data_IF_994098469336
#
_entry.id   IF_994098469336
#
_cell.length_a   1.000
_cell.length_b   1.000
_cell.length_c   1.000
_cell.angle_alpha   90.00
_cell.angle_beta   90.00
_cell.angle_gamma   90.00
#
_symmetry.space_group_name_H-M   'P 1'
#
loop_
_entity.id
_entity.type
_entity.pdbx_description
1 polymer ?
#
# COMPACT_ATOMS: atom_id res chain seq x y z
N UNK A 1 -1.69 40.75 23.73
CA UNK A 1 -2.63 39.72 24.37
C UNK A 1 -2.96 39.29 22.90
N UNK A 2 -2.54 37.65 22.83
CA UNK A 2 -2.69 36.53 21.74
C UNK A 2 -3.90 36.51 21.57
N UNK A 3 -4.53 36.92 20.68
CA UNK A 3 -6.66 36.43 20.38
C UNK A 3 -5.90 34.69 19.83
N UNK A 4 -6.52 34.14 20.72
CA UNK A 4 -7.04 32.11 21.16
C UNK A 4 -7.69 32.20 19.72
N UNK A 5 -7.45 31.93 18.58
CA UNK A 5 -8.77 31.74 17.36
C UNK A 5 -9.20 30.58 17.84
N UNK A 6 -9.99 30.33 18.19
CA UNK A 6 -11.18 29.06 18.97
C UNK A 6 -11.59 28.55 17.17
N UNK A 7 -11.79 27.15 17.42
CA UNK A 7 -12.36 26.81 16.13
C UNK A 7 -13.43 26.90 15.84
N UNK A 8 -14.60 27.66 14.55
CA UNK A 8 -15.44 27.83 14.77
C UNK A 8 -16.46 26.59 15.15
N UNK A 9 -15.83 25.18 14.50
CA UNK A 9 -16.61 24.03 14.47
C UNK A 9 -16.78 23.82 16.04
N UNK A 10 -16.33 24.14 17.18
CA UNK A 10 -17.10 23.78 18.47
C UNK A 10 -17.99 24.17 18.79
N UNK A 11 -18.14 25.50 18.23
CA UNK A 11 -19.32 26.04 18.43
C UNK A 11 -20.52 25.93 17.66
N UNK A 12 -20.64 24.79 16.85
CA UNK A 12 -21.31 24.24 15.77
C UNK A 12 -22.08 22.92 16.23
N UNK A 13 -21.64 22.74 17.73
CA UNK A 13 -22.44 21.08 18.26
C UNK A 13 -21.68 19.98 17.42
N UNK A 14 -20.62 20.25 16.51
CA UNK A 14 -20.00 18.75 15.91
C UNK A 14 -19.30 17.75 16.52
N UNK A 15 -18.94 18.53 17.72
CA UNK A 15 -17.91 17.65 18.81
C UNK A 15 -18.80 17.92 20.11
N UNK A 16 -19.94 17.56 20.09
CA UNK A 16 -21.00 17.01 21.02
C UNK A 16 -20.41 15.43 21.22
N UNK A 17 -20.18 14.60 22.30
CA UNK A 17 -20.13 13.57 22.49
C UNK A 17 -21.20 12.47 22.12
N UNK A 18 -22.52 12.85 22.23
CA UNK A 18 -23.60 12.61 21.84
C UNK A 18 -23.49 12.42 20.44
N UNK A 19 -23.27 13.34 19.38
CA UNK A 19 -23.30 13.13 17.85
C UNK A 19 -21.72 12.75 17.30
N UNK A 20 -21.12 12.03 18.25
CA UNK A 20 -19.18 11.33 18.07
C UNK A 20 -20.22 10.31 18.48
N UNK A 21 -20.85 9.71 19.04
CA UNK A 21 -21.09 8.33 19.87
C UNK A 21 -21.92 7.63 18.24
N UNK A 22 -22.81 8.66 18.40
CA UNK A 22 -23.82 8.49 17.25
C UNK A 22 -23.28 8.06 15.59
N UNK A 23 -22.69 8.74 15.52
CA UNK A 23 -21.52 8.75 13.99
C UNK A 23 -20.50 7.31 13.89
N UNK A 24 -19.71 7.29 15.28
CA UNK A 24 -18.98 6.15 15.57
C UNK A 24 -19.72 4.81 15.52
N UNK A 25 -20.87 4.90 15.97
CA UNK A 25 -21.52 3.44 16.10
C UNK A 25 -22.60 3.34 14.87
N UNK A 26 -22.77 4.38 13.99
CA UNK A 26 -23.40 4.54 13.11
C UNK A 26 -22.19 3.46 11.53
N UNK A 27 -20.98 4.09 11.95
CA UNK A 27 -20.14 3.95 11.18
C UNK A 27 -19.54 2.48 11.47
N UNK A 28 -19.36 1.98 12.64
CA UNK A 28 -19.36 0.59 12.83
C UNK A 28 -20.29 0.13 12.53
N UNK A 29 -21.37 0.14 12.29
CA UNK A 29 -22.56 -0.78 11.72
C UNK A 29 -22.22 -0.63 10.61
N UNK A 30 -22.50 -0.28 9.73
CA UNK A 30 -21.82 0.35 8.31
C UNK A 30 -20.29 -1.26 8.25
N UNK A 31 -19.51 -1.13 8.68
CA UNK A 31 -18.53 -0.99 8.64
C UNK A 31 -18.61 -3.06 8.59
N UNK A 32 -19.62 -3.14 9.67
CA UNK A 32 -19.85 -4.50 10.09
C UNK A 32 -20.65 -5.09 8.72
N UNK A 33 -21.69 -4.30 8.06
CA UNK A 33 -22.32 -4.55 7.09
C UNK A 33 -21.56 -4.85 5.75
N UNK A 34 -20.82 -4.36 5.74
CA UNK A 34 -19.84 -4.31 4.41
C UNK A 34 -18.65 -5.95 4.55
N UNK A 35 -18.37 -5.84 6.26
CA UNK A 35 -17.46 -7.07 6.19
C UNK A 35 -18.42 -8.33 6.36
N UNK A 36 -19.70 -8.26 6.54
CA UNK A 36 -20.64 -9.47 5.46
C UNK A 36 -21.01 -9.78 4.87
N UNK A 37 -21.00 -8.76 3.63
CA UNK A 37 -21.72 -9.08 2.45
C UNK A 37 -20.66 -8.64 1.60
N UNK A 38 -20.42 -10.08 0.65
CA UNK A 38 -18.71 -9.93 0.19
C UNK A 38 -18.75 -8.96 -1.23
N UNK A 39 -19.57 -8.50 -1.86
CA UNK A 39 -20.13 -8.07 -2.91
C UNK A 39 -19.44 -6.46 -2.34
N UNK A 40 -20.04 -5.70 -1.65
CA UNK A 40 -19.21 -4.77 -0.68
C UNK A 40 -17.98 -4.51 -0.31
N UNK A 41 -17.83 -5.89 0.18
CA UNK A 41 -16.12 -6.09 0.45
C UNK A 41 -15.13 -5.98 -0.89
N UNK A 42 -15.70 -6.06 -1.68
CA UNK A 42 -14.97 -6.45 -3.06
C UNK A 42 -15.27 -4.95 -3.71
N UNK A 43 -16.09 -4.45 -3.02
CA UNK A 43 -16.36 -3.25 -4.58
C UNK A 43 -15.06 -2.20 -4.13
N UNK A 44 -15.11 -1.25 -5.36
CA UNK A 44 -14.59 -0.68 -5.81
C UNK A 44 -14.89 0.76 -5.07
N UNK A 45 -15.99 0.94 -5.22
CA UNK A 45 -16.13 2.03 -3.89
C UNK A 45 -16.01 1.84 -2.07
N UNK A 46 -15.97 0.50 -1.85
CA UNK A 46 -15.35 0.49 -0.57
C UNK A 46 -13.86 1.09 -0.48
N UNK A 47 -12.81 0.35 -1.93
CA UNK A 47 -11.82 0.65 -1.52
C UNK A 47 -11.48 1.69 -2.08
N UNK A 48 -12.02 2.62 -2.74
CA UNK A 48 -11.78 4.23 -3.13
C UNK A 48 -12.00 5.07 -2.02
N UNK A 49 -13.01 4.16 -1.32
CA UNK A 49 -13.30 5.21 0.14
C UNK A 49 -12.08 5.25 1.16
N UNK A 50 -11.59 4.30 1.13
CA UNK A 50 -10.51 3.29 2.38
C UNK A 50 -9.41 4.24 1.80
N UNK A 51 -9.04 4.40 0.69
CA UNK A 51 -7.36 4.51 0.04
C UNK A 51 -7.63 6.12 -0.68
N UNK A 52 -8.19 6.88 -1.79
CA UNK A 52 -8.21 7.71 -2.93
C UNK A 52 -7.56 8.96 -2.69
N UNK A 53 -8.11 9.87 -1.66
CA UNK A 53 -7.52 10.91 -0.81
C UNK A 53 -6.27 10.47 -0.73
N UNK A 54 -5.59 9.59 0.02
CA UNK A 54 -4.03 9.70 1.03
C UNK A 54 -3.40 8.82 -0.31
N UNK A 55 -3.83 7.81 -1.26
CA UNK A 55 -3.24 7.82 -2.14
C UNK A 55 -2.65 8.60 -3.24
N UNK A 56 -3.49 9.73 -3.75
CA UNK A 56 -3.69 11.10 -4.28
C UNK A 56 -2.31 11.86 -3.66
N UNK A 57 -2.58 12.15 -2.48
CA UNK A 57 -1.33 12.93 -1.99
C UNK A 57 0.14 12.23 -1.83
N UNK A 58 0.05 10.70 -1.57
CA UNK A 58 1.59 9.84 -1.69
C UNK A 58 1.85 9.84 -2.86
N UNK A 59 1.03 9.64 -4.38
CA UNK A 59 1.37 10.02 -5.44
C UNK A 59 2.17 10.64 -5.66
N UNK A 60 1.05 12.68 -5.34
CA UNK A 60 1.94 13.19 -5.70
C UNK A 60 3.17 13.93 -5.37
N UNK A 61 3.56 13.49 -3.81
CA UNK A 61 4.73 13.63 -3.32
C UNK A 61 5.87 12.14 -4.01
N UNK A 62 5.41 10.88 -4.30
CA UNK A 62 6.47 10.29 -5.02
C UNK A 62 6.88 11.33 -6.30
N UNK A 63 5.57 11.71 -7.11
CA UNK A 63 6.24 12.38 -8.62
C UNK A 63 6.99 13.72 -8.41
N UNK A 64 7.09 14.19 -7.24
CA UNK A 64 7.92 15.12 -6.80
C UNK A 64 9.33 14.84 -5.78
N UNK A 65 9.19 13.02 -5.69
CA UNK A 65 10.78 12.17 -4.90
C UNK A 65 10.85 12.90 -3.80
N UNK A 66 9.62 12.99 -3.06
CA UNK A 66 9.65 13.54 -1.58
C UNK A 66 9.24 11.97 -1.04
N UNK A 67 9.89 11.24 -1.13
CA UNK A 67 10.04 9.81 -0.48
C UNK A 67 9.52 9.74 0.86
N UNK A 68 10.60 10.44 2.04
CA UNK A 68 10.12 10.36 3.06
C UNK A 68 8.89 11.13 3.61
N UNK A 69 8.20 11.55 3.13
CA UNK A 69 7.36 12.36 2.87
C UNK A 69 5.94 11.43 2.67
N UNK A 70 5.90 10.60 1.40
CA UNK A 70 5.40 9.68 1.05
C UNK A 70 5.23 8.46 1.49
N UNK A 71 6.12 7.92 2.71
CA UNK A 71 5.99 7.08 3.20
C UNK A 71 5.35 6.50 4.51
N UNK A 72 5.14 7.69 4.88
CA UNK A 72 3.71 7.50 6.57
C UNK A 72 2.65 7.46 5.96
N UNK A 73 1.78 7.99 4.81
CA UNK A 73 0.80 7.72 4.52
C UNK A 73 0.79 6.43 3.30
N UNK A 74 1.48 5.99 2.57
CA UNK A 74 1.63 5.02 2.22
C UNK A 74 1.32 3.40 3.59
N UNK A 75 2.12 3.70 4.28
CA UNK A 75 2.40 2.78 5.65
C UNK A 75 0.83 2.64 6.68
N UNK A 76 0.29 3.71 6.14
CA UNK A 76 -0.83 4.08 7.06
C UNK A 76 -1.82 3.26 6.08
N UNK A 77 -1.74 3.60 4.79
CA UNK A 77 -3.07 3.12 4.08
C UNK A 77 -3.05 1.53 3.92
N UNK A 78 -1.64 1.00 4.13
CA UNK A 78 -1.35 -0.40 3.97
C UNK A 78 -1.61 -1.13 5.54
N UNK A 79 -1.66 -0.33 6.60
CA UNK A 79 -2.05 -0.57 7.80
C UNK A 79 -3.40 -0.83 8.24
N UNK A 80 -4.15 0.38 7.02
CA UNK A 80 -5.73 0.54 7.17
C UNK A 80 -6.52 -1.31 6.44
N UNK A 81 -5.67 -1.23 5.53
CA UNK A 81 -6.43 -2.02 4.15
C UNK A 81 -5.98 -3.59 5.05
N UNK A 82 -5.02 -3.79 5.59
CA UNK A 82 -4.80 -5.23 6.14
C UNK A 82 -5.41 -5.40 7.12
N UNK A 83 -6.22 -4.36 7.75
CA UNK A 83 -7.25 -4.31 9.06
C UNK A 83 -8.82 -4.71 8.66
N UNK A 84 -9.05 -4.34 7.05
CA UNK A 84 -9.90 -4.32 6.07
C UNK A 84 -10.45 -5.67 5.21
N UNK A 85 -8.89 -6.33 4.56
CA UNK A 85 -8.95 -7.24 3.68
C UNK A 85 -8.41 -8.29 4.12
N UNK A 86 -8.19 -9.33 3.69
CA UNK A 86 -7.50 -10.95 3.97
C UNK A 86 -5.66 -10.75 3.43
N UNK A 87 -5.00 -10.15 4.46
CA UNK A 87 -2.95 -10.36 3.72
C UNK A 87 -3.16 -10.72 2.58
N UNK A 88 -3.70 -11.52 1.65
CA UNK A 88 -3.52 -12.02 0.63
C UNK A 88 -4.47 -11.49 -0.69
N UNK A 89 -5.28 -9.96 -0.35
CA UNK A 89 -5.86 -9.39 -1.24
C UNK A 89 -5.46 -8.54 -2.07
N UNK A 90 -5.60 -8.15 -3.75
CA UNK A 90 -5.37 -7.77 -4.31
C UNK A 90 -4.90 -6.41 -3.70
N UNK A 91 -5.62 -5.77 -2.80
CA UNK A 91 -5.70 -4.52 -2.30
C UNK A 91 -4.76 -4.17 -1.33
N UNK A 92 -4.64 -5.20 -0.31
CA UNK A 92 -2.88 -5.17 0.57
C UNK A 92 -1.92 -5.48 -0.16
N UNK A 93 -1.78 -6.66 -1.27
CA UNK A 93 -0.47 -6.72 -1.75
C UNK A 93 -0.03 -5.37 -2.75
N UNK A 94 -1.21 -4.68 -3.81
CA UNK A 94 -0.65 -3.70 -4.01
C UNK A 94 -0.30 -2.52 -2.96
N UNK A 95 -1.27 -2.46 -2.46
CA UNK A 95 -0.50 -1.64 -1.04
C UNK A 95 0.79 -1.68 -0.57
N UNK A 96 1.09 -3.00 0.34
CA UNK A 96 2.45 -3.45 0.31
C UNK A 96 3.83 -2.95 -0.82
N UNK A 97 3.57 -3.43 -1.46
CA UNK A 97 4.23 -2.96 -3.16
C UNK A 97 4.45 -1.84 -2.90
N UNK A 98 3.58 -0.91 -2.90
CA UNK A 98 4.13 0.75 -2.78
C UNK A 98 5.07 1.23 -1.74
N UNK A 99 4.54 0.80 -0.67
CA UNK A 99 5.27 0.51 0.40
C UNK A 99 7.29 0.23 0.36
N UNK A 100 7.40 -0.76 0.08
CA UNK A 100 8.49 -1.68 -0.86
C UNK A 100 8.56 -0.54 -1.81
N UNK A 101 8.24 -0.44 -2.89
CA UNK A 101 8.68 0.41 -3.92
C UNK A 101 8.98 2.26 -3.21
N UNK A 102 8.60 2.64 -2.39
CA UNK A 102 8.62 3.89 -1.93
C UNK A 102 10.29 4.02 -1.36
N UNK A 103 10.15 2.79 0.20
CA UNK A 103 11.35 3.00 0.69
C UNK A 103 12.66 2.21 -0.31
N UNK A 104 12.40 1.16 -1.42
CA UNK A 104 13.17 0.95 -2.29
C UNK A 104 13.94 2.27 -3.22
N UNK A 105 13.09 3.76 -2.86
CA UNK A 105 13.97 4.95 -3.26
C UNK A 105 15.06 5.80 -2.51
N UNK A 106 14.67 5.33 -1.06
CA UNK A 106 15.42 6.07 0.33
C UNK A 106 16.78 5.26 0.36
N UNK A 107 17.65 5.92 1.36
CA UNK A 107 18.85 5.23 1.69
C UNK A 107 18.75 4.95 2.94
N UNK A 108 19.30 4.23 3.34
CA UNK A 108 19.01 3.33 6.00
C UNK A 108 18.11 3.90 6.31
N UNK A 109 16.74 3.55 5.55
CA UNK A 109 15.58 4.15 6.18
C UNK A 109 15.17 2.89 7.01
N UNK A 110 14.42 3.18 8.15
CA UNK A 110 14.15 2.11 9.66
C UNK A 110 12.76 1.84 9.22
N UNK A 111 13.36 0.25 9.83
CA UNK A 111 12.56 -0.12 8.78
C UNK A 111 12.02 -1.32 7.79
N UNK A 112 13.40 -0.57 7.22
CA UNK A 112 13.53 -1.06 4.99
C UNK A 112 13.30 -2.44 5.15
N UNK A 113 14.22 -3.31 5.41
CA UNK A 113 13.93 -4.81 5.80
C UNK A 113 13.26 -5.05 6.05
N UNK A 114 12.28 -5.07 7.44
CA UNK A 114 11.10 -5.50 7.74
C UNK A 114 9.86 -5.73 6.93
N UNK A 115 9.90 -4.52 6.19
CA UNK A 115 8.80 -4.36 5.15
C UNK A 115 9.13 -5.07 3.75
N UNK A 116 10.67 -5.20 2.97
CA UNK A 116 11.17 -6.09 2.30
C UNK A 116 10.68 -7.44 2.73
N UNK A 117 10.78 -8.25 3.74
CA UNK A 117 11.10 -9.27 4.36
C UNK A 117 9.70 -9.64 4.14
N UNK A 118 8.43 -9.01 4.95
CA UNK A 118 7.55 -8.90 4.69
C UNK A 118 6.58 -9.42 3.61
N UNK A 119 7.39 -8.20 2.48
CA UNK A 119 6.39 -8.78 0.43
C UNK A 119 6.82 -10.03 0.73
N UNK A 120 7.90 -10.14 0.57
CA UNK A 120 8.68 -11.73 -0.07
C UNK A 120 8.20 -12.41 0.57
N UNK A 121 7.75 -12.62 2.16
CA UNK A 121 6.95 -13.70 2.70
C UNK A 121 5.39 -13.69 2.21
N UNK A 122 4.98 -12.53 1.77
CA UNK A 122 3.41 -12.40 1.04
C UNK A 122 3.03 -13.21 0.26
N UNK A 123 4.36 -13.07 -1.11
CA UNK A 123 4.75 -13.61 -2.39
C UNK A 123 4.92 -14.96 -2.39
N UNK A 124 5.16 -15.51 -1.63
CA UNK A 124 5.56 -17.08 -1.04
C UNK A 124 4.12 -17.68 -1.40
N UNK A 125 3.20 -17.37 -0.98
CA UNK A 125 1.87 -18.13 -1.16
C UNK A 125 0.96 -17.30 -2.41
N UNK A 126 1.22 -16.35 -2.96
CA UNK A 126 0.63 -15.81 -4.21
C UNK A 126 0.30 -16.68 -5.17
N UNK A 127 -0.63 -17.01 -5.83
CA UNK A 127 -1.47 -17.72 -6.92
C UNK A 127 -1.99 -16.95 -8.07
N UNK A 128 -2.13 -15.54 -7.70
CA UNK A 128 -2.88 -14.67 -8.84
C UNK A 128 -2.30 -14.21 -9.54
N UNK A 129 -2.17 -14.57 -11.17
CA UNK A 129 -2.06 -13.96 -12.42
C UNK A 129 -1.08 -13.28 -12.39
N UNK A 130 -2.20 -12.11 -12.12
CA UNK A 130 -1.78 -10.36 -12.41
C UNK A 130 -1.10 -10.02 -11.20
N UNK A 131 -1.03 -10.52 -10.26
CA UNK A 131 -0.32 -10.03 -8.75
C UNK A 131 0.86 -10.78 -8.99
N UNK A 132 0.97 -12.16 -9.64
CA UNK A 132 2.38 -13.12 -9.79
C UNK A 132 3.31 -12.20 -10.75
N UNK A 133 2.94 -10.90 -11.26
CA UNK A 133 3.65 -10.22 -12.54
C UNK A 133 4.70 -8.94 -11.72
N UNK A 134 3.82 -8.98 -10.34
CA UNK A 134 4.60 -8.32 -9.44
C UNK A 134 6.17 -8.38 -9.07
N UNK A 135 5.98 -9.75 -9.53
CA UNK A 135 7.01 -10.83 -8.30
C UNK A 135 8.50 -10.38 -8.82
N UNK A 136 8.58 -9.84 -9.84
CA UNK A 136 10.36 -9.98 -10.65
C UNK A 136 10.33 -7.82 -9.93
N UNK A 137 9.23 -7.29 -10.26
CA UNK A 137 9.86 -5.59 -9.99
C UNK A 137 9.74 -5.68 -8.58
N UNK A 138 9.42 -6.52 -7.65
CA UNK A 138 9.02 -6.75 -6.19
C UNK A 138 10.68 -7.12 -5.44
N UNK A 139 11.23 -8.26 -5.93
CA UNK A 139 12.64 -8.99 -5.68
C UNK A 139 13.52 -7.70 -6.17
N UNK A 140 13.79 -6.86 -7.45
CA UNK A 140 14.55 -5.85 -7.80
C UNK A 140 14.04 -4.80 -6.25
N UNK A 141 13.57 -4.57 -6.11
CA UNK A 141 12.98 -3.43 -4.90
C UNK A 141 13.46 -3.86 -4.00
N UNK A 142 13.58 -5.26 -3.48
CA UNK A 142 14.11 -5.67 -2.20
C UNK A 142 15.38 -5.99 -2.59
N UNK A 143 15.83 -6.35 -3.60
CA UNK A 143 17.53 -6.31 -3.76
C UNK A 143 18.18 -5.42 -2.82
N UNK A 144 17.49 -4.43 -3.44
CA UNK A 144 17.61 -2.97 -3.54
C UNK A 144 18.13 -2.46 -2.33
N UNK A 145 17.10 -2.72 -1.47
CA UNK A 145 16.73 -2.25 -0.33
C UNK A 145 17.72 -3.04 0.56
N UNK A 146 17.88 -4.47 0.28
CA UNK A 146 18.89 -5.07 0.98
C UNK A 146 20.22 -4.75 0.97
N UNK A 147 20.76 -4.07 -0.24
CA UNK A 147 22.05 -3.92 -0.70
C UNK A 147 22.00 -2.28 -0.25
N UNK A 148 21.12 -1.46 -0.01
CA UNK A 148 20.97 -0.36 0.56
C UNK A 148 21.33 -0.34 2.30
N UNK A 149 21.33 -1.91 3.23
CA UNK A 149 21.14 -1.25 4.38
C UNK A 149 22.24 -2.66 4.71
N UNK A 150 23.37 -2.62 3.60
CA UNK A 150 24.52 -3.58 3.65
C UNK A 150 23.94 -5.24 3.81
N UNK A 151 22.77 -5.37 3.64
CA UNK A 151 22.62 -7.02 3.31
C UNK A 151 22.77 -7.75 2.19
N UNK A 152 23.43 -8.54 2.43
CA UNK A 152 23.49 -9.40 0.90
C UNK A 152 22.19 -9.54 0.22
N UNK A 153 22.53 -9.70 -0.97
CA UNK A 153 21.37 -9.79 -1.96
C UNK A 153 21.13 -10.89 -3.11
N UNK A 154 22.48 -11.72 -3.25
CA UNK A 154 22.65 -12.54 -4.00
C UNK A 154 22.20 -13.57 -3.55
N UNK A 155 20.90 -14.37 -3.28
CA UNK A 155 20.08 -14.76 -3.15
C UNK A 155 18.51 -13.95 -3.86
N UNK A 156 18.49 -12.65 -4.08
CA UNK A 156 17.32 -12.47 -4.73
C UNK A 156 17.79 -12.13 -6.43
N UNK A 157 18.58 -11.75 -6.42
CA UNK A 157 19.83 -11.81 -7.57
C UNK A 157 19.76 -13.18 -8.14
N UNK A 158 20.34 -13.82 -7.37
CA UNK A 158 19.83 -15.83 -7.94
C UNK A 158 18.49 -16.13 -8.04
N UNK A 159 17.88 -15.96 -7.35
CA UNK A 159 15.99 -16.25 -7.73
C UNK A 159 15.59 -15.41 -9.16
N UNK A 160 15.96 -13.53 -8.96
CA UNK A 160 15.89 -13.06 -10.77
C UNK A 160 16.42 -13.72 -11.85
N UNK A 161 18.03 -14.57 -11.56
CA UNK A 161 18.40 -14.92 -12.65
C UNK A 161 17.62 -16.45 -13.32
N UNK A 162 17.53 -16.78 -12.05
CA UNK A 162 16.61 -18.49 -12.34
C UNK A 162 15.14 -17.77 -12.65
N UNK A 163 14.56 -16.99 -12.44
CA UNK A 163 12.82 -16.40 -13.47
C UNK A 163 13.24 -15.94 -14.68
N UNK A 164 14.59 -15.14 -14.83
CA UNK A 164 14.86 -15.29 -16.42
C UNK A 164 15.12 -16.32 -17.00
N UNK A 165 15.67 -17.33 -16.70
CA UNK A 165 15.65 -18.75 -17.51
C UNK A 165 14.48 -19.34 -17.55
N UNK A 166 13.83 -19.40 -16.73
CA UNK A 166 12.40 -19.62 -16.97
C UNK A 166 11.50 -18.90 -17.93
N UNK A 167 11.91 -18.00 -18.64
CA UNK A 167 11.60 -17.16 -19.41
C UNK A 167 10.55 -15.81 -18.96
N UNK A 168 10.30 -15.82 -17.78
CA UNK A 168 10.32 -13.81 -16.84
C UNK A 168 10.79 -13.31 -17.95
N UNK A 169 10.01 -12.28 -18.16
CA UNK A 169 10.26 -10.95 -18.69
C UNK A 169 11.12 -10.02 -17.31
N UNK A 170 12.37 -10.23 -17.01
CA UNK A 170 13.53 -9.43 -16.39
C UNK A 170 13.84 -7.82 -16.80
N UNK A 171 14.17 -8.27 -17.88
CA UNK A 171 14.81 -7.37 -18.77
C UNK A 171 13.60 -6.00 -19.37
N UNK A 172 14.14 -4.87 -18.56
CA UNK A 172 13.21 -3.72 -19.06
C UNK A 172 11.81 -3.75 -18.43
N UNK A 173 11.47 -4.48 -17.71
CA UNK A 173 10.47 -4.76 -16.16
C UNK A 173 10.68 -3.52 -15.99
N UNK A 174 8.73 -2.83 -15.73
CA UNK A 174 8.98 -1.88 -14.91
C UNK A 174 9.06 -1.86 -13.79
N UNK A 175 9.85 -0.40 -13.05
CA UNK A 175 9.89 -0.45 -11.53
C UNK A 175 8.28 -0.74 -10.50
N UNK A 176 8.65 -1.25 -9.39
CA UNK A 176 7.98 -1.68 -8.74
C UNK A 176 6.69 -0.85 -8.51
N UNK A 177 6.91 0.55 -8.99
CA UNK A 177 5.83 1.60 -8.80
C UNK A 177 4.72 1.68 -9.83
N UNK A 178 5.97 1.70 -10.86
CA UNK A 178 5.12 1.49 -12.38
C UNK A 178 4.37 0.25 -12.31
N UNK A 179 4.76 -1.04 -12.17
CA UNK A 179 3.58 -2.14 -12.32
C UNK A 179 2.70 -2.19 -11.79
N UNK A 180 2.93 -1.50 -10.08
CA UNK A 180 1.68 -1.30 -9.31
C UNK A 180 0.77 -0.93 -10.06
N UNK A 181 0.99 0.43 -10.56
CA UNK A 181 -0.03 1.29 -11.21
C UNK A 181 -0.68 0.47 -12.38
N UNK A 182 -0.09 -0.39 -13.00
CA UNK A 182 -0.55 -1.46 -14.24
C UNK A 182 -1.70 -2.15 -13.75
N UNK A 183 -0.97 -3.30 -12.87
CA UNK A 183 -1.70 -3.96 -11.59
C UNK A 183 -3.09 -3.69 -11.50
N UNK A 184 -2.87 -2.50 -10.23
CA UNK A 184 -4.26 -1.77 -10.42
C UNK A 184 -5.66 -0.96 -11.14
N UNK A 185 -4.72 -0.84 -12.21
CA UNK A 185 -5.87 -0.48 -13.23
C UNK A 185 -6.42 -1.87 -13.69
N UNK A 186 -5.64 -2.80 -13.89
CA UNK A 186 -6.03 -3.75 -14.72
C UNK A 186 -7.14 -4.50 -13.82
N UNK A 187 -6.78 -4.79 -12.08
CA UNK A 187 -7.81 -5.43 -11.57
C UNK A 187 -8.82 -4.64 -10.93
N UNK A 188 -8.72 -3.74 -11.04
CA UNK A 188 -9.93 -1.72 -10.36
C UNK A 188 -10.27 -1.00 -11.37
N UNK A 189 -9.58 -0.61 -12.51
CA UNK A 189 -9.62 0.44 -13.47
C UNK A 189 -11.18 -0.20 -14.84
N UNK A 190 -12.23 -1.34 -14.21
CA UNK A 190 -13.29 -1.53 -14.67
C UNK A 190 -14.19 -0.75 -14.33
N UNK A 191 -14.93 0.26 -15.30
CA UNK A 191 -16.01 0.97 -15.03
C UNK A 191 -17.27 -0.23 -15.10
#
# INVERSE_FOLDING_TARGET
MATVVFPKKVLIGNFDNELISTRSTGFESLLNHISTESRLRTSKALLDFLQDAELSTAKELIGKRDYTLAYPILENNFKLLNKIFTDRSPAVLLALCRVVACLASLQDFPNSLRWADLALHRYEGVSDSDLLELYVPLLNACSKIWWNNGRNKEELDSRIEELRKKGHRVDGAPDLMGAVEVIEQRIFGGN
#
